data_IF_438442325999
#
_entry.id   IF_438442325999
#
_cell.length_a   1.000
_cell.length_b   1.000
_cell.length_c   1.000
_cell.angle_alpha   90.00
_cell.angle_beta   90.00
_cell.angle_gamma   90.00
#
_symmetry.space_group_name_H-M   'P 1'
#
loop_
_entity.id
_entity.type
_entity.pdbx_description
1 polymer ?
#
# COMPACT_ATOMS: atom_id res chain seq x y z
N UNK A 1 9.55 -1.93 37.39
CA UNK A 1 10.53 -1.73 36.63
C UNK A 1 11.25 -3.18 35.89
N UNK A 2 10.12 -3.52 35.18
CA UNK A 2 10.87 -4.99 34.37
C UNK A 2 11.37 -4.38 32.99
N UNK A 3 12.62 -4.90 32.94
CA UNK A 3 13.59 -4.55 31.87
C UNK A 3 12.82 -5.23 30.92
N UNK A 4 11.99 -4.32 30.01
CA UNK A 4 12.13 -4.58 28.48
C UNK A 4 13.56 -5.46 27.77
N UNK A 5 13.18 -6.26 27.64
CA UNK A 5 14.72 -6.65 26.92
C UNK A 5 14.57 -6.01 25.57
N UNK A 6 15.62 -5.48 25.10
CA UNK A 6 15.98 -4.65 23.80
C UNK A 6 15.92 -5.69 22.70
N UNK A 7 16.03 -7.16 23.17
CA UNK A 7 16.31 -7.95 21.80
C UNK A 7 14.62 -8.03 21.50
N UNK A 8 13.71 -8.13 21.99
CA UNK A 8 12.35 -8.17 21.42
C UNK A 8 11.64 -7.17 20.60
N UNK A 9 12.29 -6.08 20.04
CA UNK A 9 12.31 -5.29 19.54
C UNK A 9 13.15 -5.23 18.02
N UNK A 10 13.92 -6.48 17.60
CA UNK A 10 14.71 -6.70 16.81
C UNK A 10 13.41 -8.12 15.82
N UNK A 11 12.51 -8.58 16.10
CA UNK A 11 12.04 -9.38 15.81
C UNK A 11 11.37 -9.13 14.50
N UNK A 12 11.70 -8.92 13.54
CA UNK A 12 11.76 -8.79 11.86
C UNK A 12 10.50 -9.87 11.53
N UNK A 13 9.29 -9.49 11.38
CA UNK A 13 8.24 -10.33 11.20
C UNK A 13 9.12 -11.11 10.01
N UNK A 14 8.64 -12.71 10.75
CA UNK A 14 9.13 -13.68 9.55
C UNK A 14 8.15 -13.42 8.06
N UNK A 15 9.02 -13.64 6.79
CA UNK A 15 8.81 -13.63 5.58
C UNK A 15 6.82 -14.14 5.59
N UNK A 16 6.13 -13.95 5.00
CA UNK A 16 4.99 -15.11 5.24
C UNK A 16 5.35 -15.81 3.51
N UNK A 17 5.83 -16.54 4.32
CA UNK A 17 5.64 -17.80 2.82
C UNK A 17 4.19 -18.41 2.97
N UNK A 18 3.18 -18.35 3.11
CA UNK A 18 2.11 -19.32 3.21
C UNK A 18 1.66 -19.00 1.54
N UNK A 19 1.32 -17.52 1.06
CA UNK A 19 1.30 -17.79 -0.12
C UNK A 19 1.98 -18.17 -1.57
N UNK A 20 3.35 -18.14 -1.23
CA UNK A 20 4.42 -18.75 -2.25
C UNK A 20 3.73 -19.69 -2.18
N UNK A 21 3.64 -20.82 -0.80
CA UNK A 21 3.61 -22.05 -1.29
C UNK A 21 2.01 -22.67 -1.85
N UNK A 22 1.60 -22.05 -1.21
CA UNK A 22 0.05 -22.27 -1.25
C UNK A 22 -0.23 -22.61 -2.91
N UNK A 23 0.23 -21.86 -4.02
CA UNK A 23 -0.21 -22.32 -5.24
C UNK A 23 0.62 -23.56 -5.59
N UNK A 24 2.12 -23.78 -5.73
CA UNK A 24 2.49 -25.15 -6.03
C UNK A 24 1.92 -26.37 -5.11
N UNK A 25 1.63 -25.90 -4.12
CA UNK A 25 1.01 -27.10 -2.73
C UNK A 25 -0.10 -27.34 -3.42
N UNK A 26 -1.07 -26.35 -4.38
CA UNK A 26 -2.53 -26.65 -4.97
C UNK A 26 -2.50 -27.73 -6.22
N UNK A 27 -1.28 -27.04 -6.81
CA UNK A 27 -0.81 -27.43 -8.26
C UNK A 27 -0.55 -28.96 -7.89
N UNK A 28 0.59 -29.11 -7.07
CA UNK A 28 0.40 -30.78 -6.54
C UNK A 28 -0.28 -31.71 -5.77
N UNK A 29 -1.60 -30.96 -5.66
CA UNK A 29 -2.68 -31.73 -4.97
C UNK A 29 -3.42 -31.85 -6.13
N UNK A 30 -3.92 -31.17 -7.32
CA UNK A 30 -3.97 -31.36 -8.93
C UNK A 30 -3.74 -32.62 -9.41
N UNK A 31 -2.64 -33.00 -9.31
CA UNK A 31 -1.98 -33.82 -9.92
C UNK A 31 -2.80 -35.23 -9.49
N UNK A 32 -2.93 -36.07 -8.59
CA UNK A 32 -3.92 -36.99 -8.05
C UNK A 32 -5.32 -36.64 -8.08
N UNK A 33 -6.16 -35.90 -8.80
CA UNK A 33 -7.36 -35.42 -9.05
C UNK A 33 -7.52 -35.30 -10.70
N UNK A 34 -6.38 -35.14 -11.21
CA UNK A 34 -6.80 -35.27 -12.74
C UNK A 34 -6.24 -36.67 -13.33
N UNK A 35 -5.62 -37.62 -12.61
CA UNK A 35 -4.77 -39.00 -12.61
C UNK A 35 -4.77 -38.87 -14.04
N UNK A 36 -4.09 -38.08 -14.84
CA UNK A 36 -3.18 -38.09 -15.70
C UNK A 36 -2.03 -37.17 -15.65
N UNK A 37 -0.69 -37.08 -15.79
CA UNK A 37 0.44 -36.49 -16.15
C UNK A 37 0.70 -35.28 -17.11
N UNK A 38 0.05 -36.35 -18.08
CA UNK A 38 -0.15 -35.60 -19.41
C UNK A 38 -0.79 -34.06 -19.56
N UNK A 39 -2.58 -34.60 -19.05
CA UNK A 39 -3.24 -33.18 -19.02
C UNK A 39 -3.20 -32.26 -17.83
N UNK A 40 -2.42 -32.87 -16.62
CA UNK A 40 -2.13 -31.99 -15.48
C UNK A 40 -0.94 -31.05 -16.02
N UNK A 41 0.04 -31.65 -16.86
CA UNK A 41 1.18 -30.59 -16.89
C UNK A 41 0.57 -29.61 -18.07
N UNK A 42 -0.30 -29.92 -19.07
CA UNK A 42 -0.97 -29.06 -20.21
C UNK A 42 -1.63 -28.44 -19.23
N UNK A 43 -2.46 -28.37 -18.78
CA UNK A 43 -3.26 -27.57 -17.77
C UNK A 43 -2.94 -26.96 -16.64
N UNK A 44 -1.79 -27.39 -16.03
CA UNK A 44 -0.56 -26.06 -15.72
C UNK A 44 -0.44 -24.80 -16.05
N UNK A 45 0.17 -25.58 -17.29
CA UNK A 45 1.22 -24.72 -18.67
C UNK A 45 0.28 -23.35 -18.64
N UNK A 46 -0.81 -23.88 -19.43
CA UNK A 46 -2.12 -23.05 -19.82
C UNK A 46 -2.82 -22.14 -18.71
N UNK A 47 -2.98 -22.28 -17.48
CA UNK A 47 -3.35 -21.60 -17.04
C UNK A 47 -2.13 -20.47 -16.16
N UNK A 48 -0.96 -21.42 -16.07
CA UNK A 48 0.04 -20.06 -15.80
C UNK A 48 0.74 -19.25 -17.05
N UNK A 49 0.26 -19.83 -18.36
CA UNK A 49 0.23 -18.55 -19.67
C UNK A 49 -0.67 -17.69 -19.50
N UNK A 50 -1.85 -18.10 -19.19
CA UNK A 50 -3.15 -17.48 -19.30
C UNK A 50 -2.62 -15.99 -17.78
N UNK A 51 -2.28 -16.76 -16.90
CA UNK A 51 -1.82 -16.07 -15.64
C UNK A 51 -1.06 -15.15 -15.68
N UNK A 52 0.34 -15.30 -16.82
CA UNK A 52 1.62 -14.34 -16.75
C UNK A 52 0.90 -13.58 -17.84
N UNK A 53 -0.37 -13.66 -18.60
CA UNK A 53 -0.47 -12.58 -19.06
C UNK A 53 -1.70 -11.44 -19.03
N UNK A 54 -1.85 -11.83 -17.58
CA UNK A 54 -3.02 -11.04 -16.73
C UNK A 54 -1.74 -10.48 -15.70
N UNK A 55 -0.72 -10.77 -15.26
CA UNK A 55 0.16 -10.83 -14.46
C UNK A 55 0.62 -9.39 -15.41
N UNK A 56 1.32 -9.26 -16.92
CA UNK A 56 1.94 -8.53 -17.83
C UNK A 56 1.29 -7.30 -17.57
N UNK A 57 -0.30 -7.33 -17.96
CA UNK A 57 -1.45 -6.47 -18.03
C UNK A 57 -1.29 -5.72 -16.54
N UNK A 58 -1.66 -6.33 -15.61
CA UNK A 58 -1.52 -5.44 -14.06
C UNK A 58 0.21 -5.10 -13.69
N UNK A 59 0.87 -5.60 -14.29
CA UNK A 59 2.60 -4.74 -13.70
C UNK A 59 2.82 -3.48 -14.97
N UNK A 60 2.08 -3.43 -15.84
CA UNK A 60 1.74 -2.30 -17.31
C UNK A 60 0.99 -1.46 -16.88
N UNK A 61 -0.01 -1.97 -16.08
CA UNK A 61 -1.10 -0.81 -15.47
C UNK A 61 -0.07 0.00 -14.34
N UNK A 62 0.71 -0.58 -13.47
CA UNK A 62 1.10 -0.44 -12.73
C UNK A 62 2.55 0.36 -12.56
N UNK A 63 3.51 0.09 -13.64
CA UNK A 63 4.30 1.22 -14.35
C UNK A 63 4.03 2.29 -15.73
N UNK A 64 2.79 2.36 -15.79
CA UNK A 64 2.17 3.19 -16.70
C UNK A 64 2.09 4.33 -15.52
N UNK A 65 1.21 3.90 -14.12
CA UNK A 65 1.01 5.06 -13.40
C UNK A 65 2.39 5.19 -12.43
N UNK A 66 3.62 4.29 -12.49
CA UNK A 66 4.83 4.72 -11.72
C UNK A 66 6.10 5.55 -12.56
N UNK A 67 5.45 5.66 -13.81
CA UNK A 67 6.61 5.95 -14.73
C UNK A 67 5.86 7.94 -14.89
N UNK A 68 4.96 8.11 -15.09
CA UNK A 68 4.20 8.84 -15.23
C UNK A 68 4.02 10.09 -14.71
N UNK A 69 4.67 10.02 -13.99
CA UNK A 69 4.73 11.21 -12.74
C UNK A 69 3.27 11.32 -12.07
N UNK A 70 2.12 10.11 -12.30
CA UNK A 70 0.93 10.90 -12.11
C UNK A 70 0.31 10.42 -11.00
N UNK A 71 0.77 10.57 -9.96
CA UNK A 71 0.08 10.74 -8.00
C UNK A 71 -1.05 9.04 -8.82
N UNK A 72 -0.01 7.57 -8.37
CA UNK A 72 -0.54 7.15 -7.82
C UNK A 72 -1.82 6.79 -7.04
N UNK A 73 -2.68 5.74 -5.94
CA UNK A 73 -3.21 5.68 -4.97
C UNK A 73 -3.23 6.11 -3.74
N UNK A 74 -1.94 6.16 -3.20
CA UNK A 74 -0.69 6.20 -2.44
C UNK A 74 -0.52 7.96 -2.39
N UNK A 75 -0.92 8.61 -3.28
CA UNK A 75 -0.75 9.64 -3.31
C UNK A 75 -2.15 10.39 -3.16
N UNK A 76 -3.14 9.99 -3.56
CA UNK A 76 -4.59 10.29 -3.91
C UNK A 76 -4.65 9.94 -2.10
N UNK A 77 -4.09 9.12 -1.25
CA UNK A 77 -4.91 9.26 -0.27
C UNK A 77 -3.71 9.69 1.04
N UNK A 78 -2.97 10.29 0.46
CA UNK A 78 -1.74 11.50 1.49
C UNK A 78 -2.71 13.02 1.32
N UNK A 79 -3.26 13.35 -0.15
CA UNK A 79 -3.75 14.48 0.03
C UNK A 79 -4.66 14.74 0.57
N UNK A 80 -6.03 13.53 0.96
CA UNK A 80 -7.10 13.06 1.32
C UNK A 80 -6.90 13.31 3.01
N UNK A 81 -5.61 13.11 3.04
CA UNK A 81 -5.67 12.62 4.83
C UNK A 81 -4.91 14.18 5.38
N UNK A 82 -4.62 14.78 4.04
CA UNK A 82 -3.26 16.11 4.97
C UNK A 82 -5.29 17.42 4.66
N UNK A 83 -5.82 17.07 3.09
CA UNK A 83 -7.25 17.63 3.94
C UNK A 83 -7.93 17.82 4.70
N UNK A 84 -8.18 16.34 5.20
CA UNK A 84 -8.58 16.17 5.90
C UNK A 84 -8.22 16.90 7.82
N UNK A 85 -6.78 16.68 7.89
CA UNK A 85 -6.28 17.31 8.80
C UNK A 85 -6.50 18.88 8.96
N UNK A 86 -6.34 19.29 7.98
CA UNK A 86 -6.54 20.98 7.93
C UNK A 86 -7.41 21.31 8.30
N UNK A 87 -8.55 20.25 7.49
CA UNK A 87 -10.20 20.61 7.84
C UNK A 87 -10.75 20.67 9.36
N UNK A 88 -9.91 19.40 10.01
CA UNK A 88 -10.04 19.42 11.70
C UNK A 88 -9.30 20.54 12.35
N UNK A 89 -8.54 21.48 11.63
CA UNK A 89 -7.64 22.08 12.52
C UNK A 89 -7.93 23.69 12.53
N UNK A 90 -9.21 24.05 11.58
CA UNK A 90 -9.76 25.32 10.71
C UNK A 90 -9.88 25.66 11.79
N UNK A 91 -11.24 24.95 12.46
CA UNK A 91 -12.05 25.34 13.46
C UNK A 91 -10.83 25.64 15.06
N UNK A 92 -10.32 24.97 15.59
CA UNK A 92 -9.40 25.69 16.49
C UNK A 92 -8.46 27.06 16.16
N UNK A 93 -7.16 27.20 14.90
CA UNK A 93 -6.69 28.04 14.46
C UNK A 93 -7.96 29.09 14.03
N UNK A 94 -9.02 29.38 14.09
CA UNK A 94 -9.91 30.30 12.83
C UNK A 94 -9.73 31.43 13.78
N UNK A 95 -9.65 31.75 15.12
CA UNK A 95 -9.16 33.17 15.70
C UNK A 95 -7.70 33.33 15.33
N UNK A 96 -6.84 32.86 14.44
CA UNK A 96 -5.42 32.92 14.76
C UNK A 96 -5.42 33.67 12.80
N UNK A 97 -6.35 32.89 12.00
CA UNK A 97 -6.34 33.20 10.72
C UNK A 97 -7.07 34.48 10.49
N UNK A 98 -8.23 34.92 11.51
CA UNK A 98 -8.85 36.06 11.25
C UNK A 98 -8.21 37.43 12.31
N UNK A 99 -6.88 37.03 12.55
CA UNK A 99 -6.47 38.40 13.50
C UNK A 99 -6.00 39.14 12.19
N UNK A 100 -6.30 40.65 13.02
CA UNK A 100 -5.72 41.85 12.11
C UNK A 100 -4.32 41.71 11.70
N UNK A 101 -3.64 41.19 12.27
CA UNK A 101 -2.11 41.20 12.18
C UNK A 101 -1.64 39.73 11.08
N UNK A 102 -1.26 40.62 9.94
CA UNK A 102 -0.46 39.53 8.80
C UNK A 102 0.27 38.72 9.27
N UNK A 103 0.96 38.76 10.84
CA UNK A 103 2.27 37.92 10.87
C UNK A 103 1.40 36.58 11.74
N UNK A 104 0.19 36.55 12.17
CA UNK A 104 -0.65 35.82 13.16
C UNK A 104 -0.73 34.61 12.22
N UNK A 105 -1.92 35.82 11.00
CA UNK A 105 -2.51 35.19 10.12
C UNK A 105 -1.29 34.01 9.10
N UNK A 106 -0.17 34.41 8.83
CA UNK A 106 0.82 33.48 8.22
C UNK A 106 1.36 32.37 9.32
N UNK A 107 1.44 32.98 10.15
CA UNK A 107 2.10 31.58 11.28
C UNK A 107 0.83 30.41 11.76
N UNK A 108 -0.72 30.99 11.31
CA UNK A 108 -1.77 29.94 11.56
C UNK A 108 -1.45 29.36 10.06
N UNK A 109 -1.44 29.79 8.85
CA UNK A 109 -1.21 29.29 8.16
C UNK A 109 -0.52 28.17 7.79
N UNK A 110 0.86 28.74 7.73
CA UNK A 110 1.97 27.92 8.05
C UNK A 110 2.11 26.54 9.16
N UNK A 111 1.34 26.90 10.34
CA UNK A 111 1.10 25.45 11.14
C UNK A 111 0.47 24.74 10.54
N UNK A 112 -1.30 24.99 9.56
CA UNK A 112 -1.88 23.94 8.76
C UNK A 112 -1.32 23.90 8.03
N UNK A 113 -0.30 24.09 7.36
CA UNK A 113 0.42 23.60 6.50
C UNK A 113 1.22 22.50 6.87
N UNK A 114 1.65 22.77 8.37
CA UNK A 114 3.15 22.27 8.56
C UNK A 114 2.56 20.62 9.09
N UNK A 115 1.07 20.77 9.89
CA UNK A 115 0.55 19.90 10.50
C UNK A 115 -0.11 19.13 9.19
N UNK A 116 -0.74 19.26 7.88
CA UNK A 116 -1.43 18.56 7.37
C UNK A 116 -0.54 18.19 6.29
N UNK A 117 0.64 18.29 6.15
CA UNK A 117 1.87 17.94 5.24
C UNK A 117 2.45 16.61 5.93
#
# INVERSE_FOLDING_TARGET
MTDIDAGELAKRRPYDWAPLLLVPLLALAALPLIGSLSTWATLTAAGLAMGMIIFIIASGLTLVFGLMDVLNFGHGAFISVGAYVAAILLAPLSGLLQADSLVLNGVALLALIALAM
#
